data_IF_156135970905
#
_entry.id   IF_156135970905
#
_cell.length_a   1.000
_cell.length_b   1.000
_cell.length_c   1.000
_cell.angle_alpha   90.00
_cell.angle_beta   90.00
_cell.angle_gamma   90.00
#
_symmetry.space_group_name_H-M   'P 1'
#
loop_
_entity.id
_entity.type
_entity.pdbx_description
1 polymer ?
#
# COMPACT_ATOMS: atom_id res chain seq x y z
N UNK A 1 -1.95 13.36 4.15
CA UNK A 1 -2.34 13.50 5.38
C UNK A 1 -2.41 12.28 6.33
N UNK A 2 -2.24 10.96 5.47
CA UNK A 2 -1.47 9.92 5.96
C UNK A 2 -0.11 9.75 6.34
N UNK A 3 0.66 10.38 6.21
CA UNK A 3 2.46 10.12 6.13
C UNK A 3 3.10 10.64 7.65
N UNK A 4 2.38 11.13 8.86
CA UNK A 4 2.54 11.49 9.82
C UNK A 4 2.69 10.49 10.88
N UNK A 5 2.04 9.21 10.57
CA UNK A 5 1.17 8.15 11.43
C UNK A 5 1.40 6.88 11.14
N UNK A 6 2.03 6.35 12.41
CA UNK A 6 2.53 4.68 12.35
C UNK A 6 1.00 3.80 12.37
N UNK A 7 0.13 3.95 12.86
CA UNK A 7 -1.52 3.44 13.03
C UNK A 7 -2.08 4.52 12.66
N UNK A 8 -3.53 3.51 11.92
CA UNK A 8 -4.49 4.38 11.39
C UNK A 8 -5.47 3.14 11.69
N UNK A 9 -6.86 3.66 12.32
CA UNK A 9 -7.82 2.51 12.36
C UNK A 9 -9.24 3.23 11.41
N UNK A 10 -9.64 2.47 11.11
CA UNK A 10 -10.60 2.41 10.12
C UNK A 10 -11.75 1.60 10.65
N UNK A 11 -12.70 2.48 11.31
CA UNK A 11 -14.07 1.82 11.42
C UNK A 11 -15.34 2.56 10.89
N UNK A 12 -15.81 1.47 10.24
CA UNK A 12 -17.27 1.41 9.42
C UNK A 12 -18.36 1.32 10.53
N UNK A 13 -19.12 1.97 10.39
CA UNK A 13 -20.68 2.40 11.60
C UNK A 13 -21.67 1.96 10.90
N UNK A 14 -22.20 1.42 11.66
CA UNK A 14 -23.88 1.40 11.04
C UNK A 14 -24.77 2.41 10.31
N UNK A 15 -23.87 3.27 11.03
CA UNK A 15 -23.87 5.11 10.35
C UNK A 15 -23.81 5.57 8.84
N UNK A 16 -23.16 4.46 8.26
CA UNK A 16 -22.55 4.27 6.74
C UNK A 16 -21.74 5.61 6.71
N UNK A 17 -20.93 5.67 8.23
CA UNK A 17 -19.91 6.54 8.20
C UNK A 17 -18.42 5.89 8.70
N UNK A 18 -17.34 6.14 8.07
CA UNK A 18 -16.29 5.62 8.67
C UNK A 18 -15.36 7.12 9.23
N UNK A 19 -15.26 6.53 10.68
CA UNK A 19 -14.49 6.73 12.08
C UNK A 19 -13.20 6.37 11.44
N UNK A 20 -12.34 7.49 11.92
CA UNK A 20 -10.92 6.88 11.72
C UNK A 20 -10.03 7.78 12.48
N UNK A 21 -9.60 6.94 13.78
CA UNK A 21 -8.52 7.34 14.75
C UNK A 21 -6.75 7.19 14.01
N UNK A 22 -6.65 8.29 14.44
CA UNK A 22 -4.84 8.35 13.83
C UNK A 22 -4.24 8.17 15.44
N UNK A 23 -2.86 6.83 15.55
CA UNK A 23 -2.33 6.77 16.38
C UNK A 23 -0.67 7.09 15.56
N UNK A 24 0.38 7.94 16.74
CA UNK A 24 1.54 7.86 16.25
C UNK A 24 2.18 6.42 16.06
N UNK A 25 2.05 5.79 16.68
CA UNK A 25 2.66 3.80 16.39
C UNK A 25 1.31 2.85 16.72
N UNK A 26 1.78 1.58 16.46
CA UNK A 26 0.85 0.33 17.25
C UNK A 26 1.20 -0.10 18.16
N UNK A 27 1.77 0.93 19.13
CA UNK A 27 1.84 0.29 20.24
C UNK A 27 1.35 1.10 21.24
N UNK A 28 1.21 2.74 20.35
CA UNK A 28 0.06 3.67 21.30
C UNK A 28 -1.25 3.28 20.84
N UNK A 29 -1.59 2.39 19.84
CA UNK A 29 -2.98 1.61 19.63
C UNK A 29 -3.24 0.84 20.83
N UNK A 30 -1.93 0.09 21.01
CA UNK A 30 -2.37 -1.02 22.16
C UNK A 30 -2.95 -0.39 23.33
N UNK A 31 -1.83 1.05 23.76
CA UNK A 31 -2.52 1.55 25.35
C UNK A 31 -3.70 1.84 25.03
N UNK A 32 -3.74 2.55 23.71
CA UNK A 32 -5.64 3.02 23.92
C UNK A 32 -6.56 1.89 23.79
N UNK A 33 -6.50 0.75 23.35
CA UNK A 33 -7.44 -0.19 23.84
C UNK A 33 -6.97 -0.56 24.96
N UNK A 34 -6.27 -0.54 25.46
CA UNK A 34 -6.10 -0.83 27.56
C UNK A 34 -6.80 0.49 28.01
N UNK A 35 -7.08 1.48 27.56
CA UNK A 35 -8.23 2.47 27.82
C UNK A 35 -7.55 3.91 27.90
N UNK A 36 -6.07 3.88 27.56
CA UNK A 36 -5.09 4.99 27.73
C UNK A 36 -5.98 6.46 26.63
N UNK A 37 -6.17 7.27 27.07
CA UNK A 37 -6.20 8.43 25.46
C UNK A 37 -4.78 8.62 24.85
N UNK A 38 -4.85 8.47 23.92
CA UNK A 38 -3.49 8.61 23.30
C UNK A 38 -3.71 8.66 21.74
N UNK A 39 -5.20 9.12 21.14
CA UNK A 39 -5.05 9.51 20.05
C UNK A 39 -4.39 10.51 19.63
N UNK A 40 -3.50 10.55 18.57
CA UNK A 40 -2.87 11.26 17.83
C UNK A 40 -3.78 12.84 17.11
N UNK A 41 -4.93 12.16 16.40
CA UNK A 41 -6.40 12.67 15.95
C UNK A 41 -7.62 11.87 15.52
N UNK A 42 -8.27 12.63 15.37
CA UNK A 42 -9.56 11.62 14.32
C UNK A 42 -10.21 12.38 13.12
N UNK A 43 -11.11 11.37 12.71
CA UNK A 43 -11.71 12.03 10.70
C UNK A 43 -12.63 11.28 11.09
N UNK A 44 -13.64 11.84 10.45
CA UNK A 44 -14.86 11.31 10.21
C UNK A 44 -15.20 11.28 8.37
N UNK A 45 -15.63 10.62 7.92
CA UNK A 45 -15.86 10.08 6.38
C UNK A 45 -16.99 9.54 5.48
N UNK A 46 -17.26 9.74 4.61
CA UNK A 46 -18.76 8.81 4.42
C UNK A 46 -18.07 7.96 3.81
N UNK A 47 -19.03 6.62 4.13
CA UNK A 47 -18.68 5.55 3.37
C UNK A 47 -18.81 4.51 2.50
N UNK A 48 -18.77 5.47 0.97
CA UNK A 48 -19.02 5.62 0.15
C UNK A 48 -17.27 6.04 -0.11
N UNK A 49 -16.68 6.17 0.38
CA UNK A 49 -15.52 6.98 -0.33
C UNK A 49 -14.27 5.22 -0.65
N UNK A 50 -13.58 5.79 -1.57
CA UNK A 50 -12.71 4.38 -2.09
C UNK A 50 -11.75 4.49 -1.31
N UNK A 51 -11.32 3.74 -0.10
CA UNK A 51 -10.30 3.39 0.17
C UNK A 51 -9.39 2.69 -0.60
N UNK A 52 -8.07 3.15 -0.79
CA UNK A 52 -6.67 2.18 -1.33
C UNK A 52 -5.99 2.27 -0.58
N UNK A 53 -5.95 1.10 0.06
CA UNK A 53 -5.42 0.11 0.89
C UNK A 53 -3.56 -0.19 0.30
N UNK A 54 -3.91 -0.28 -1.26
CA UNK A 54 -2.37 -0.81 -1.66
C UNK A 54 -1.58 0.10 -1.48
N UNK A 55 -2.15 2.15 -1.93
CA UNK A 55 -1.39 2.67 -1.87
C UNK A 55 -0.70 3.23 -0.20
N UNK A 56 -1.06 2.44 0.71
CA UNK A 56 0.18 3.19 2.11
C UNK A 56 1.13 2.77 2.28
N UNK A 57 1.67 3.59 2.97
CA UNK A 57 3.32 3.55 3.04
C UNK A 57 3.91 2.63 3.87
N UNK A 58 5.41 1.90 3.17
CA UNK A 58 5.42 0.79 4.31
C UNK A 58 5.34 1.12 5.87
N UNK A 59 5.47 0.01 6.49
CA UNK A 59 5.34 -0.25 7.88
C UNK A 59 4.12 0.08 8.28
N UNK A 60 3.61 1.04 7.69
CA UNK A 60 2.19 1.43 8.50
C UNK A 60 1.39 0.52 8.99
N UNK A 61 0.92 0.73 10.25
CA UNK A 61 -0.61 -0.51 10.49
C UNK A 61 -2.34 0.57 10.06
N UNK A 62 -2.58 -0.38 9.40
CA UNK A 62 -4.09 -0.11 8.99
C UNK A 62 -5.08 -1.55 10.08
N UNK A 63 -6.10 -1.13 10.69
CA UNK A 63 -7.05 -1.96 11.34
C UNK A 63 -7.77 -1.37 10.83
N UNK A 64 -8.51 -2.25 10.07
CA UNK A 64 -9.96 -2.03 9.82
C UNK A 64 -10.89 -2.85 10.27
N UNK A 65 -12.11 -2.15 10.93
CA UNK A 65 -13.61 -2.52 12.22
C UNK A 65 -14.42 -2.39 11.29
N UNK A 66 -15.71 -3.26 11.83
CA UNK A 66 -17.19 -3.01 11.74
C UNK A 66 -17.65 -3.24 13.11
N UNK A 67 -18.26 -1.82 13.24
CA UNK A 67 -18.80 -1.04 14.69
C UNK A 67 -17.98 -1.92 15.57
N UNK A 68 -16.44 -1.28 15.71
CA UNK A 68 -15.29 -1.68 16.81
C UNK A 68 -14.90 -2.92 17.19
N UNK A 69 -15.58 -3.91 16.04
CA UNK A 69 -14.67 -4.67 15.84
C UNK A 69 -13.71 -5.48 14.57
N UNK A 70 -12.48 -5.66 14.97
CA UNK A 70 -11.58 -6.07 14.06
C UNK A 70 -12.05 -6.96 12.89
N UNK A 71 -11.93 -6.45 11.52
CA UNK A 71 -12.05 -7.28 10.40
C UNK A 71 -11.16 -7.78 9.41
N UNK A 72 -10.53 -6.53 9.36
CA UNK A 72 -9.03 -6.94 8.45
C UNK A 72 -7.61 -6.06 9.31
N UNK A 73 -6.52 -6.67 8.63
CA UNK A 73 -5.35 -5.66 8.81
C UNK A 73 -4.48 -5.83 7.91
N UNK A 74 -3.64 -4.77 7.71
CA UNK A 74 -2.73 -4.43 6.47
C UNK A 74 -1.60 -3.66 7.12
N UNK A 75 -0.35 -4.15 6.96
CA UNK A 75 0.86 -3.64 6.76
C UNK A 75 2.15 -4.10 5.90
N UNK A 76 2.20 -3.34 4.95
CA UNK A 76 3.20 -4.08 3.64
C UNK A 76 4.68 -3.68 4.36
N UNK A 77 5.40 -4.58 3.83
CA UNK A 77 7.35 -3.60 4.22
C UNK A 77 7.45 -4.44 2.65
N UNK A 78 8.73 -3.84 2.17
CA UNK A 78 9.21 -3.91 1.17
C UNK A 78 9.80 -5.34 1.10
N UNK A 79 10.34 -6.17 -0.07
CA UNK A 79 10.97 -7.05 0.13
C UNK A 79 11.90 -7.35 -1.09
N UNK A 80 11.44 -6.45 -1.72
CA UNK A 80 12.50 -6.17 -3.11
C UNK A 80 12.33 -4.91 -3.80
N UNK A 81 13.28 -3.97 -4.21
CA UNK A 81 13.48 -2.56 -4.78
C UNK A 81 14.35 -3.06 -6.11
N UNK A 82 14.11 -2.30 -7.22
CA UNK A 82 14.99 -2.12 -8.06
C UNK A 82 14.30 -1.05 -9.11
N UNK A 83 15.28 -1.01 -10.10
CA UNK A 83 14.84 0.26 -11.64
C UNK A 83 14.60 -0.80 -12.50
N UNK A 84 13.38 -0.39 -13.01
CA UNK A 84 13.30 -0.64 -14.64
C UNK A 84 13.57 0.81 -15.62
N UNK A 85 13.92 0.00 -16.80
CA UNK A 85 14.55 0.73 -17.85
C UNK A 85 13.76 0.31 -18.88
N UNK A 86 12.65 1.37 -19.64
CA UNK A 86 11.60 1.32 -20.66
C UNK A 86 11.72 1.85 -21.94
N UNK A 87 11.06 1.41 -22.36
CA UNK A 87 10.72 2.31 -23.78
C UNK A 87 9.41 2.59 -23.65
N UNK A 88 9.01 4.32 -23.87
CA UNK A 88 7.87 4.44 -24.01
C UNK A 88 7.51 5.56 -25.39
N UNK A 89 6.07 5.46 -26.12
CA UNK A 89 5.96 5.91 -27.43
C UNK A 89 5.53 7.70 -26.90
N UNK A 90 6.06 8.62 -27.05
CA UNK A 90 5.70 10.05 -27.12
C UNK A 90 4.22 10.78 -27.95
N UNK A 91 3.94 11.75 -27.17
CA UNK A 91 2.67 12.35 -28.43
C UNK A 91 2.86 12.56 -29.83
N UNK A 92 4.45 12.22 -30.05
CA UNK A 92 4.68 12.38 -31.55
C UNK A 92 5.11 11.11 -32.38
N UNK A 93 4.69 10.05 -31.89
CA UNK A 93 5.25 8.68 -31.99
C UNK A 93 6.71 8.04 -31.84
N UNK A 94 7.42 9.28 -31.32
CA UNK A 94 9.24 8.84 -31.41
C UNK A 94 9.53 7.81 -29.66
N UNK A 95 9.89 6.54 -29.52
CA UNK A 95 10.02 5.99 -28.91
C UNK A 95 10.74 6.59 -27.49
N UNK A 96 10.65 7.26 -26.61
CA UNK A 96 11.55 7.63 -25.41
C UNK A 96 12.05 6.39 -24.13
N UNK A 97 13.44 6.99 -23.97
CA UNK A 97 13.71 6.07 -22.82
C UNK A 97 13.26 6.90 -21.37
N UNK A 98 12.54 5.63 -21.09
CA UNK A 98 12.16 6.29 -19.25
C UNK A 98 12.65 4.75 -18.02
N UNK A 99 13.13 5.47 -17.04
CA UNK A 99 13.34 4.56 -16.00
C UNK A 99 12.18 4.99 -15.03
N UNK A 100 12.18 3.87 -13.92
CA UNK A 100 11.36 3.85 -12.97
C UNK A 100 11.72 3.26 -11.77
N UNK A 101 12.18 3.19 -10.63
CA UNK A 101 11.88 2.71 -9.42
C UNK A 101 10.68 2.26 -8.77
N UNK A 102 10.76 0.81 -8.65
CA UNK A 102 9.26 0.14 -8.40
C UNK A 102 9.81 -0.56 -6.96
N UNK A 103 8.93 -1.13 -6.05
CA UNK A 103 9.20 -1.86 -5.05
C UNK A 103 8.64 -2.96 -5.06
N UNK A 104 8.60 -4.16 -4.86
CA UNK A 104 7.56 -5.30 -4.37
C UNK A 104 7.87 -5.51 -3.32
N UNK A 105 6.49 -5.41 -2.38
CA UNK A 105 6.00 -5.43 -1.08
C UNK A 105 5.10 -6.85 -0.86
N UNK A 106 4.89 -7.39 0.25
CA UNK A 106 4.58 -8.29 0.90
C UNK A 106 3.14 -7.59 2.25
N UNK A 107 1.88 -7.69 1.94
CA UNK A 107 1.64 -7.30 3.32
C UNK A 107 1.85 -8.49 4.14
N UNK A 108 2.05 -7.93 5.75
CA UNK A 108 2.46 -9.03 6.67
C UNK A 108 1.99 -10.22 7.05
N UNK A 109 0.37 -9.65 7.10
CA UNK A 109 -0.93 -10.21 7.40
C UNK A 109 -1.68 -11.29 6.53
N UNK A 110 -1.01 -11.17 5.08
CA UNK A 110 -2.14 -11.65 3.76
C UNK A 110 -0.52 -12.19 3.42
N UNK A 111 -1.08 -13.36 2.29
CA UNK A 111 0.06 -13.76 1.32
C UNK A 111 0.44 -13.19 0.20
N UNK A 112 -0.83 -11.47 0.16
CA UNK A 112 -0.68 -10.99 -1.14
C UNK A 112 1.11 -10.04 -1.38
N UNK A 113 0.90 -10.18 -2.61
CA UNK A 113 2.40 -9.24 -2.95
C UNK A 113 1.88 -7.59 -3.36
N UNK A 114 2.17 -6.76 -3.84
CA UNK A 114 2.39 -5.49 -4.02
C UNK A 114 3.34 -5.00 -4.75
N UNK A 115 2.91 -4.82 -6.48
CA UNK A 115 4.04 -3.85 -6.90
C UNK A 115 3.46 -2.51 -7.22
N UNK A 116 4.85 -1.88 -6.79
CA UNK A 116 4.32 -0.44 -6.06
C UNK A 116 5.22 0.56 -6.92
N UNK A 117 5.07 1.59 -7.42
CA UNK A 117 5.55 2.69 -8.02
C UNK A 117 5.22 4.26 -7.28
N UNK A 118 5.36 5.89 -7.50
CA UNK A 118 5.14 6.74 -7.68
C UNK A 118 3.54 6.69 -8.04
N UNK A 119 3.29 5.63 -9.01
CA UNK A 119 2.35 6.36 -9.47
C UNK A 119 1.06 4.96 -9.93
N UNK A 120 1.69 4.04 -9.45
CA UNK A 120 0.98 2.83 -9.72
C UNK A 120 1.19 1.76 -8.30
N UNK A 121 0.01 1.29 -7.83
CA UNK A 121 0.05 0.32 -6.79
C UNK A 121 -0.91 -0.60 -6.86
N UNK A 122 -0.77 -1.74 -6.94
CA UNK A 122 -1.48 -3.26 -8.04
C UNK A 122 -0.81 -4.40 -7.44
N UNK A 123 -2.25 -5.20 -6.76
CA UNK A 123 -1.77 -6.29 -5.68
C UNK A 123 -2.17 -7.53 -6.76
N UNK A 124 -0.83 -8.36 -6.42
CA UNK A 124 -0.87 -10.14 -6.51
C UNK A 124 -0.46 -11.03 -5.84
N UNK A 125 -1.23 -12.20 -6.39
CA UNK A 125 -1.01 -13.32 -5.55
C UNK A 125 0.10 -13.86 -5.77
N UNK A 126 0.80 -13.83 -6.46
CA UNK A 126 2.36 -14.36 -6.66
C UNK A 126 2.93 -13.25 -7.47
N UNK A 127 4.97 -13.86 -7.40
CA UNK A 127 5.69 -13.22 -8.06
C UNK A 127 5.85 -13.30 -9.41
N UNK A 128 4.98 -14.34 -9.88
CA UNK A 128 5.03 -14.69 -11.51
C UNK A 128 3.82 -14.03 -12.09
N UNK A 129 2.57 -13.78 -11.50
CA UNK A 129 1.69 -12.47 -11.97
C UNK A 129 2.44 -11.61 -11.97
N UNK A 130 3.24 -10.64 -11.18
CA UNK A 130 4.12 -9.37 -11.11
C UNK A 130 5.16 -9.55 -12.35
N UNK A 131 5.82 -10.45 -12.59
CA UNK A 131 6.87 -10.55 -13.78
C UNK A 131 5.82 -10.32 -15.02
N UNK A 132 4.56 -11.13 -14.65
CA UNK A 132 3.72 -11.20 -16.14
C UNK A 132 2.78 -9.45 -16.65
N UNK A 133 2.96 -9.05 -15.03
CA UNK A 133 2.46 -7.56 -15.25
C UNK A 133 3.67 -6.52 -16.09
N UNK A 134 4.71 -6.50 -14.94
CA UNK A 134 5.91 -6.02 -15.43
C UNK A 134 6.26 -6.22 -17.34
N UNK A 135 5.96 -7.32 -17.69
CA UNK A 135 6.42 -7.71 -19.27
C UNK A 135 5.61 -7.05 -19.80
N UNK A 136 4.20 -7.14 -19.56
CA UNK A 136 3.06 -6.56 -20.32
C UNK A 136 2.86 -4.79 -20.69
N UNK A 137 3.26 -4.75 -19.36
CA UNK A 137 3.25 -2.95 -18.93
C UNK A 137 4.25 -1.97 -19.58
N UNK A 138 5.52 -2.31 -19.10
CA UNK A 138 6.77 -2.20 -19.92
C UNK A 138 7.65 -2.45 -20.97
N UNK A 139 6.72 -3.76 -21.30
CA UNK A 139 7.34 -4.01 -23.29
C UNK A 139 8.38 -4.49 -22.87
N UNK A 140 9.34 -4.30 -24.29
CA UNK A 140 10.71 -4.32 -23.81
C UNK A 140 11.50 -3.13 -23.12
N UNK A 141 11.93 -4.45 -22.03
CA UNK A 141 12.15 -3.65 -20.57
C UNK A 141 13.55 -4.21 -20.39
N UNK A 142 14.45 -3.48 -19.39
CA UNK A 142 15.67 -3.92 -18.95
C UNK A 142 15.73 -3.70 -17.48
N UNK A 143 15.66 -4.68 -16.48
CA UNK A 143 15.57 -4.69 -14.75
C UNK A 143 17.57 -4.70 -14.56
N UNK A 144 17.59 -3.37 -13.49
CA UNK A 144 18.58 -3.73 -13.07
C UNK A 144 18.38 -4.57 -11.64
N UNK A 145 19.38 -5.47 -11.34
CA UNK A 145 19.50 -6.26 -10.01
C UNK A 145 18.68 -6.78 -9.80
N UNK A 146 17.85 -7.58 -10.55
CA UNK A 146 16.47 -9.17 -10.81
C UNK A 146 17.09 -10.51 -10.36
N UNK A 147 18.53 -10.28 -9.99
CA UNK A 147 19.10 -11.65 -9.80
C UNK A 147 18.97 -12.46 -8.18
N UNK A 148 18.40 -11.59 -7.34
CA UNK A 148 18.10 -12.36 -6.15
C UNK A 148 16.89 -13.32 -6.07
N UNK A 149 15.77 -13.10 -7.23
CA UNK A 149 14.68 -14.26 -7.02
C UNK A 149 14.78 -15.16 -8.66
N UNK A 150 15.85 -16.13 -8.65
CA UNK A 150 15.57 -17.03 -10.18
C UNK A 150 16.40 -17.83 -9.16
#
# INVERSE_FOLDING_TARGET
>A
MLEEFGCIVLNYTNNNLIEVDYFYSEPMYEKFLSGLNCRQGMGLFNSDEILEFNKIEDGKLIVVQDNGVETARFRFITIFKAVIDYKKENKEGKLEKKSLTFRIRKNIFSHDLNFFTENISEDFSNITAIKNYIKKEFGNHRLIDWNIFL
#
